data_IF_872559449275
#
_entry.id   IF_872559449275
#
_cell.length_a   1.000
_cell.length_b   1.000
_cell.length_c   1.000
_cell.angle_alpha   90.00
_cell.angle_beta   90.00
_cell.angle_gamma   90.00
#
_symmetry.space_group_name_H-M   'P 1'
#
loop_
_entity.id
_entity.type
_entity.pdbx_description
1 polymer ?
#
# COMPACT_ATOMS: atom_id res chain seq x y z
N UNK A 1 -9.68 -27.21 -45.84
CA UNK A 1 -10.57 -27.89 -44.66
C UNK A 1 -9.72 -27.59 -43.71
N UNK A 2 -9.14 -26.60 -42.98
CA UNK A 2 -9.74 -25.21 -42.83
C UNK A 2 -10.45 -25.71 -40.57
N UNK A 3 -9.92 -24.47 -40.15
CA UNK A 3 -10.47 -24.18 -38.66
C UNK A 3 -10.46 -25.36 -37.50
N UNK A 4 -9.83 -24.56 -36.12
CA UNK A 4 -9.70 -23.17 -35.78
C UNK A 4 -9.46 -23.34 -34.38
N UNK A 5 -8.26 -22.78 -33.50
CA UNK A 5 -8.33 -22.17 -32.11
C UNK A 5 -8.17 -22.92 -31.40
N UNK A 6 -6.42 -23.70 -30.65
CA UNK A 6 -6.61 -22.06 -29.57
C UNK A 6 -7.55 -21.66 -28.91
N UNK A 7 -7.31 -22.63 -27.76
CA UNK A 7 -8.48 -22.51 -26.43
C UNK A 7 -7.90 -23.23 -25.37
N UNK A 8 -7.84 -23.02 -24.21
CA UNK A 8 -8.29 -21.50 -23.18
C UNK A 8 -6.80 -21.86 -22.03
N UNK A 9 -6.00 -20.74 -22.05
CA UNK A 9 -5.05 -21.00 -20.89
C UNK A 9 -6.03 -20.88 -19.45
N UNK A 10 -6.82 -21.96 -18.65
CA UNK A 10 -7.79 -21.51 -17.96
C UNK A 10 -7.34 -20.93 -16.22
N UNK A 11 -6.99 -19.54 -15.96
CA UNK A 11 -7.76 -19.11 -15.03
C UNK A 11 -6.95 -19.29 -13.96
N UNK A 12 -5.55 -18.53 -14.50
CA UNK A 12 -4.69 -18.04 -13.22
C UNK A 12 -5.01 -17.10 -12.22
N UNK A 13 -6.04 -16.97 -11.44
CA UNK A 13 -7.03 -15.86 -11.23
C UNK A 13 -7.48 -16.42 -9.60
N UNK A 14 -6.53 -16.48 -8.81
CA UNK A 14 -6.96 -16.89 -7.27
C UNK A 14 -6.13 -16.12 -6.82
N UNK A 15 -5.99 -14.95 -7.39
CA UNK A 15 -5.54 -13.48 -6.50
C UNK A 15 -5.85 -13.62 -5.18
N UNK A 16 -6.05 -14.44 -3.95
CA UNK A 16 -6.59 -14.51 -3.23
C UNK A 16 -6.25 -13.71 -1.73
N UNK A 17 -6.90 -12.68 -1.46
CA UNK A 17 -7.08 -11.58 -0.18
C UNK A 17 -5.98 -10.55 -0.80
N UNK A 18 -6.42 -9.08 -1.23
CA UNK A 18 -6.46 -8.23 -0.82
C UNK A 18 -6.30 -8.09 0.63
N UNK A 19 -5.58 -8.21 1.52
CA UNK A 19 -5.86 -8.09 2.97
C UNK A 19 -5.67 -6.65 3.41
N UNK A 20 -6.59 -5.59 2.50
CA UNK A 20 -6.58 -4.50 2.96
C UNK A 20 -7.07 -4.41 4.72
N UNK A 21 -6.34 -4.21 5.49
CA UNK A 21 -6.70 -4.26 6.65
C UNK A 21 -8.45 -3.66 7.26
N UNK A 22 -9.43 -5.05 6.84
CA UNK A 22 -10.73 -4.84 7.29
C UNK A 22 -10.77 -3.87 8.70
N UNK A 23 -10.96 -2.24 8.44
CA UNK A 23 -11.66 -1.74 9.41
C UNK A 23 -10.80 -1.18 10.77
N UNK A 24 -9.72 -1.38 10.80
CA UNK A 24 -8.93 -0.86 12.11
C UNK A 24 -8.48 0.40 12.35
N UNK A 25 -8.48 0.56 10.80
CA UNK A 25 -7.58 1.89 10.80
C UNK A 25 -8.51 3.08 10.30
N UNK A 26 -8.70 4.14 11.25
CA UNK A 26 -9.51 5.12 10.97
C UNK A 26 -8.55 6.49 11.21
N UNK A 27 -8.33 7.57 10.42
CA UNK A 27 -7.60 8.80 10.57
C UNK A 27 -5.98 8.34 10.43
N UNK A 28 -5.11 9.08 11.03
CA UNK A 28 -4.09 9.02 11.15
C UNK A 28 -3.01 10.20 12.27
N UNK A 29 -2.07 10.67 11.84
CA UNK A 29 -1.07 9.45 11.35
C UNK A 29 -0.63 8.04 11.61
N UNK A 30 -0.52 7.29 10.91
CA UNK A 30 0.34 5.63 10.97
C UNK A 30 1.41 5.92 10.31
N UNK A 31 2.32 5.49 10.87
CA UNK A 31 4.11 5.47 10.21
C UNK A 31 4.27 3.81 9.86
N UNK A 32 4.80 3.37 8.76
CA UNK A 32 5.70 2.48 8.30
C UNK A 32 7.11 2.22 7.35
N UNK A 33 7.61 1.57 7.48
CA UNK A 33 8.88 0.75 6.93
C UNK A 33 9.14 0.79 5.55
N UNK A 34 8.08 0.47 4.95
CA UNK A 34 8.04 0.37 3.89
C UNK A 34 6.71 0.45 2.78
N UNK A 35 6.83 0.31 1.86
CA UNK A 35 5.46 0.61 0.94
C UNK A 35 6.13 -0.69 -0.41
N UNK A 36 4.63 -1.38 -0.30
CA UNK A 36 4.70 -2.07 -1.62
C UNK A 36 4.04 -1.21 -2.83
N UNK A 37 4.79 -1.01 -3.97
CA UNK A 37 4.05 -0.37 -5.15
C UNK A 37 3.92 -1.68 -6.24
N UNK A 38 2.42 -1.75 -5.44
CA UNK A 38 1.82 -2.42 -6.83
C UNK A 38 1.28 -1.97 -8.35
N UNK A 39 0.58 -2.19 -9.48
CA UNK A 39 0.32 -1.14 -10.55
C UNK A 39 -0.72 -0.77 -10.45
N UNK A 40 -1.20 -0.96 -9.13
CA UNK A 40 -2.88 0.22 -9.12
C UNK A 40 -2.62 1.15 -7.81
N UNK A 41 -2.11 0.18 -6.81
CA UNK A 41 -2.28 1.12 -5.06
C UNK A 41 -1.08 0.65 -4.55
N UNK A 42 -0.64 1.29 -3.62
CA UNK A 42 0.59 1.78 -2.52
C UNK A 42 -0.17 0.69 -1.38
N UNK A 43 0.60 0.10 -1.12
CA UNK A 43 0.60 -1.04 -0.23
C UNK A 43 1.60 -0.78 1.52
N UNK A 44 0.83 -0.06 2.23
CA UNK A 44 2.11 -0.03 3.17
C UNK A 44 2.13 -1.30 4.35
N UNK A 45 3.17 -1.22 4.74
CA UNK A 45 4.09 -2.43 5.27
C UNK A 45 4.94 -2.16 6.31
N UNK A 46 5.09 -2.78 7.23
CA UNK A 46 5.66 -3.24 8.81
C UNK A 46 5.47 -1.35 9.39
N UNK A 47 4.28 -1.51 10.14
CA UNK A 47 3.78 -0.45 11.34
C UNK A 47 4.62 -0.04 11.97
N UNK A 48 5.09 1.25 12.31
CA UNK A 48 5.95 0.98 13.44
C UNK A 48 5.28 2.45 14.44
N UNK A 49 5.78 2.63 15.59
CA UNK A 49 5.27 4.19 15.80
C UNK A 49 6.18 4.96 15.59
N UNK A 50 5.58 6.45 16.19
CA UNK A 50 6.78 7.73 15.64
C UNK A 50 7.90 7.54 16.56
N UNK A 51 8.42 7.18 17.49
CA UNK A 51 9.89 6.58 18.06
C UNK A 51 10.27 6.24 16.85
N UNK A 52 10.30 5.02 16.58
CA UNK A 52 10.89 4.73 15.51
C UNK A 52 11.23 5.05 14.28
N UNK A 53 9.80 5.40 14.12
CA UNK A 53 10.43 6.07 12.35
C UNK A 53 11.15 7.26 12.24
N UNK A 54 11.16 8.01 13.57
CA UNK A 54 12.40 9.19 13.74
C UNK A 54 13.74 8.92 13.50
N UNK A 55 13.93 7.72 13.55
CA UNK A 55 15.02 6.97 14.06
C UNK A 55 15.58 5.65 12.78
N UNK A 56 14.91 6.37 11.64
CA UNK A 56 15.20 5.78 9.98
C UNK A 56 15.41 7.28 9.05
N UNK A 57 15.95 6.50 8.44
CA UNK A 57 16.96 7.44 7.12
C UNK A 57 15.42 7.79 6.36
N UNK A 58 14.44 6.39 6.22
CA UNK A 58 13.22 6.54 5.10
C UNK A 58 11.95 6.08 5.61
N UNK A 59 10.99 6.68 6.14
CA UNK A 59 9.74 5.86 6.50
C UNK A 59 8.40 6.61 5.92
N UNK A 60 7.33 6.43 6.40
CA UNK A 60 6.18 6.61 5.62
C UNK A 60 4.86 7.10 6.61
N UNK A 61 4.46 8.15 6.02
CA UNK A 61 3.14 8.59 7.15
C UNK A 61 1.86 8.23 6.35
N UNK A 62 1.16 7.57 6.82
CA UNK A 62 -0.41 7.06 6.33
C UNK A 62 -1.64 7.82 6.51
N UNK A 63 -2.81 8.52 6.02
CA UNK A 63 -3.98 8.65 6.87
C UNK A 63 -4.79 7.45 6.08
N UNK A 64 -5.88 6.98 6.84
CA UNK A 64 -7.48 6.46 6.64
C UNK A 64 -8.47 6.96 6.41
N UNK A 65 -9.14 6.52 5.29
CA UNK A 65 -10.52 6.57 5.22
C UNK A 65 -11.54 6.05 6.62
N UNK A 66 -12.80 6.02 6.85
CA UNK A 66 -13.37 5.43 7.63
C UNK A 66 -13.70 3.96 7.07
N UNK A 67 -13.57 3.67 5.55
CA UNK A 67 -13.70 2.67 5.37
C UNK A 67 -12.14 1.94 5.17
N UNK A 68 -10.79 2.51 6.23
CA UNK A 68 -9.32 2.02 5.99
C UNK A 68 -8.84 2.05 4.93
N UNK A 69 -9.31 3.08 3.77
CA UNK A 69 -8.74 3.00 2.77
C UNK A 69 -7.99 4.18 2.61
N UNK A 70 -6.60 4.23 1.96
CA UNK A 70 -5.60 5.65 2.45
C UNK A 70 -5.66 6.32 1.57
N UNK A 71 -5.90 7.61 2.56
CA UNK A 71 -6.65 8.66 1.91
C UNK A 71 -5.42 9.78 1.35
N UNK A 72 -4.21 10.09 2.25
CA UNK A 72 -3.05 10.49 2.20
C UNK A 72 -1.75 9.66 2.79
N UNK A 73 -0.65 9.71 1.50
CA UNK A 73 0.38 8.52 1.88
C UNK A 73 1.82 10.04 1.69
N UNK A 74 2.19 9.58 2.43
CA UNK A 74 3.53 10.49 2.35
C UNK A 74 4.91 10.03 2.58
N UNK A 75 5.83 10.41 2.06
CA UNK A 75 7.79 9.87 2.24
C UNK A 75 8.38 10.54 3.11
N UNK A 76 8.87 10.18 3.88
CA UNK A 76 9.65 11.34 4.46
C UNK A 76 11.72 10.78 4.42
N UNK A 77 12.44 11.47 4.51
CA UNK A 77 13.64 10.98 4.26
C UNK A 77 14.46 11.67 5.37
N UNK A 78 15.24 11.19 6.22
CA UNK A 78 16.15 12.06 7.53
C UNK A 78 14.53 13.13 7.75
N UNK A 79 13.74 12.57 8.18
CA UNK A 79 12.68 13.38 9.31
C UNK A 79 12.09 14.54 7.91
N UNK A 80 12.45 14.98 7.08
CA UNK A 80 11.62 15.45 6.50
C UNK A 80 10.89 14.92 4.78
N UNK A 81 9.58 15.80 5.08
CA UNK A 81 9.10 15.13 4.02
C UNK A 81 9.41 15.40 2.74
N UNK A 82 9.96 13.93 2.02
CA UNK A 82 10.30 14.32 0.34
C UNK A 82 9.32 14.10 -0.70
N UNK A 83 8.45 12.93 -0.96
CA UNK A 83 7.31 13.33 -1.43
C UNK A 83 6.06 13.22 -1.15
N UNK A 84 4.98 13.25 -1.50
CA UNK A 84 3.52 13.32 -1.23
C UNK A 84 2.88 11.96 -2.41
N UNK A 85 3.27 10.68 -2.39
CA UNK A 85 2.81 9.67 -2.90
C UNK A 85 1.41 9.44 -3.11
N UNK A 86 0.48 9.93 -2.16
CA UNK A 86 -1.15 9.71 -2.83
C UNK A 86 -1.55 10.93 -1.89
N UNK A 87 -2.09 11.67 -2.78
CA UNK A 87 -3.56 12.81 -1.68
C UNK A 87 -4.12 12.67 -0.88
#
# INVERSE_FOLDING_TARGET
MGRLFLSVITLLLAYTAIYAGEGIYKGGPYYYRYIKENTVTYEPVGEINYEEANNLYTYYEAYFDADGRIITLKRYVKGELDKELLP
#
